data_IF_851230316289
#
_entry.id   IF_851230316289
#
_cell.length_a   1.000
_cell.length_b   1.000
_cell.length_c   1.000
_cell.angle_alpha   90.00
_cell.angle_beta   90.00
_cell.angle_gamma   90.00
#
_symmetry.space_group_name_H-M   'P 1'
#
loop_
_entity.id
_entity.type
_entity.pdbx_description
1 polymer ?
#
# COMPACT_ATOMS: atom_id res chain seq x y z
N UNK A 1 -20.26 5.53 -3.23
CA UNK A 1 -20.88 4.55 -2.23
C UNK A 1 -20.36 4.98 -1.09
N UNK A 2 -21.29 5.03 -0.30
CA UNK A 2 -20.91 5.42 1.55
C UNK A 2 -20.23 4.19 2.21
N UNK A 3 -20.14 4.90 3.54
CA UNK A 3 -19.26 3.82 4.46
C UNK A 3 -20.59 2.84 5.17
N UNK A 4 -20.37 1.51 5.10
CA UNK A 4 -20.83 0.27 5.60
C UNK A 4 -19.93 0.04 6.70
N UNK A 5 -20.71 0.03 8.16
CA UNK A 5 -20.54 -0.03 9.44
C UNK A 5 -20.86 -1.61 9.82
N UNK A 6 -20.77 -2.17 10.67
CA UNK A 6 -20.47 -3.13 11.49
C UNK A 6 -19.85 -3.45 12.61
N UNK A 7 -21.41 -4.14 13.48
CA UNK A 7 -20.75 -4.28 15.40
C UNK A 7 -19.98 -6.01 15.04
N UNK A 8 -19.39 -6.65 16.24
CA UNK A 8 -18.62 -7.78 16.25
C UNK A 8 -19.90 -9.19 15.57
N UNK A 9 -21.08 -9.05 16.03
CA UNK A 9 -22.11 -9.50 15.50
C UNK A 9 -22.71 -9.24 13.95
N UNK A 10 -22.47 -8.27 13.52
CA UNK A 10 -22.93 -8.12 12.06
C UNK A 10 -21.61 -9.12 11.13
N UNK A 11 -20.42 -8.90 11.79
CA UNK A 11 -19.36 -9.68 10.87
C UNK A 11 -20.06 -11.21 11.03
N UNK A 12 -20.80 -12.10 11.37
CA UNK A 12 -21.19 -12.98 11.75
C UNK A 12 -19.99 -13.43 12.54
N UNK A 13 -19.60 -15.18 11.42
CA UNK A 13 -18.46 -16.17 11.73
C UNK A 13 -16.90 -15.44 11.67
N UNK A 14 -16.73 -13.80 11.28
CA UNK A 14 -15.22 -14.12 10.60
C UNK A 14 -15.08 -12.67 11.99
N UNK A 15 -13.61 -13.52 12.18
CA UNK A 15 -13.35 -12.51 13.10
C UNK A 15 -12.07 -11.60 12.66
N UNK A 16 -11.86 -11.05 11.20
CA UNK A 16 -11.13 -10.19 10.94
C UNK A 16 -11.48 -9.91 9.55
N UNK A 17 -11.60 -8.10 9.39
CA UNK A 17 -12.37 -7.35 8.00
C UNK A 17 -11.68 -8.27 7.19
N UNK A 18 -10.52 -8.62 6.89
CA UNK A 18 -10.07 -9.83 5.84
C UNK A 18 -11.15 -10.87 5.24
N UNK A 19 -10.94 -11.56 6.22
CA UNK A 19 -11.93 -12.85 6.58
C UNK A 19 -13.24 -12.34 5.47
N UNK A 20 -13.66 -11.69 6.61
CA UNK A 20 -15.09 -10.91 6.49
C UNK A 20 -15.34 -10.91 4.44
N UNK A 21 -14.46 -9.84 4.26
CA UNK A 21 -14.16 -8.75 2.42
C UNK A 21 -14.07 -10.49 1.60
N UNK A 22 -13.19 -11.23 2.33
CA UNK A 22 -12.54 -12.83 1.45
C UNK A 22 -13.77 -12.99 1.11
N UNK A 23 -14.79 -13.52 2.33
CA UNK A 23 -16.64 -13.90 1.78
C UNK A 23 -17.54 -13.51 1.10
N UNK A 24 -17.28 -12.00 1.40
CA UNK A 24 -18.39 -10.98 0.73
C UNK A 24 -18.49 -11.26 -0.62
N UNK A 25 -17.23 -11.72 -1.15
CA UNK A 25 -16.41 -11.28 -2.51
C UNK A 25 -16.21 -12.69 -3.16
N UNK A 26 -16.53 -13.56 -2.39
CA UNK A 26 -16.39 -14.57 -3.01
C UNK A 26 -18.43 -15.51 -2.83
N UNK A 27 -18.68 -15.36 -3.62
CA UNK A 27 -20.21 -15.79 -3.67
C UNK A 27 -20.56 -16.30 -5.26
N UNK A 28 -21.40 -17.79 -5.44
CA UNK A 28 -22.78 -17.78 -6.80
C UNK A 28 -23.47 -17.51 -6.69
N UNK A 29 -24.50 -16.71 -7.41
CA UNK A 29 -25.69 -16.78 -7.96
C UNK A 29 -25.89 -17.08 -9.06
N UNK A 30 -27.27 -18.63 -8.74
CA UNK A 30 -27.73 -18.79 -9.82
C UNK A 30 -28.62 -18.15 -11.06
N UNK A 31 -28.50 -18.52 -11.69
CA UNK A 31 -29.42 -17.64 -12.76
C UNK A 31 -30.98 -17.55 -12.64
N UNK A 32 -31.37 -17.30 -12.05
CA UNK A 32 -33.57 -17.13 -12.16
C UNK A 32 -33.77 -16.39 -12.79
N UNK A 33 -35.00 -16.53 -13.30
CA UNK A 33 -36.01 -15.45 -14.03
C UNK A 33 -34.93 -14.80 -15.35
N UNK A 34 -35.08 -13.31 -14.74
CA UNK A 34 -34.79 -12.90 -15.67
C UNK A 34 -33.19 -12.00 -15.25
N UNK A 35 -32.48 -12.36 -14.18
CA UNK A 35 -31.21 -11.97 -13.52
C UNK A 35 -30.25 -13.26 -14.40
N UNK A 36 -29.24 -12.66 -15.02
CA UNK A 36 -28.31 -13.67 -15.03
C UNK A 36 -27.21 -14.35 -13.95
N UNK A 37 -26.85 -15.51 -14.20
CA UNK A 37 -26.04 -15.90 -13.21
C UNK A 37 -25.06 -15.04 -13.04
N UNK A 38 -24.31 -15.10 -11.94
CA UNK A 38 -23.36 -13.94 -11.51
C UNK A 38 -22.32 -15.06 -10.35
N UNK A 39 -21.36 -14.59 -10.43
CA UNK A 39 -20.36 -15.75 -9.63
C UNK A 39 -18.58 -15.09 -9.82
N UNK A 40 -18.33 -14.73 -8.03
CA UNK A 40 -17.07 -14.11 -7.91
C UNK A 40 -16.34 -14.65 -6.76
N UNK A 41 -15.10 -15.27 -7.35
CA UNK A 41 -14.01 -15.41 -5.98
C UNK A 41 -13.09 -14.79 -6.04
N UNK A 42 -12.27 -15.05 -5.02
CA UNK A 42 -11.29 -14.13 -4.50
C UNK A 42 -9.94 -15.49 -4.57
N UNK A 43 -9.07 -14.81 -5.91
CA UNK A 43 -8.02 -15.43 -6.45
C UNK A 43 -6.85 -15.40 -5.16
N UNK A 44 -6.89 -13.89 -5.08
CA UNK A 44 -5.52 -13.33 -4.19
C UNK A 44 -6.26 -12.11 -3.70
N UNK A 45 -5.83 -12.35 -2.17
CA UNK A 45 -6.49 -10.87 -1.35
C UNK A 45 -5.23 -10.51 -0.36
N UNK A 46 -5.05 -8.97 0.13
CA UNK A 46 -3.83 -8.86 1.04
C UNK A 46 -4.72 -7.33 1.61
N UNK A 47 -4.48 -7.44 3.07
CA UNK A 47 -5.03 -6.33 3.92
C UNK A 47 -3.96 -5.73 4.90
N UNK A 48 -3.58 -4.50 4.66
CA UNK A 48 -2.77 -3.26 4.78
C UNK A 48 -3.11 -2.75 6.70
N UNK A 49 -4.31 -2.63 7.13
CA UNK A 49 -4.69 -2.04 8.14
C UNK A 49 -5.57 -0.65 7.81
N UNK A 50 -5.56 -0.09 6.66
CA UNK A 50 -6.30 0.71 6.58
C UNK A 50 -7.14 0.29 4.88
N UNK A 51 -6.63 -0.58 4.20
CA UNK A 51 -7.11 -0.58 2.97
C UNK A 51 -6.95 -2.36 2.72
N UNK A 52 -8.35 -2.77 2.02
CA UNK A 52 -7.67 -4.15 1.33
C UNK A 52 -8.04 -4.04 0.03
N UNK A 53 -7.15 -5.46 -0.18
CA UNK A 53 -6.89 -5.39 -2.12
C UNK A 53 -7.27 -6.61 -2.37
N UNK A 54 -8.00 -7.08 -2.96
CA UNK A 54 -8.38 -8.53 -4.08
C UNK A 54 -8.18 -8.31 -5.69
N UNK A 55 -7.24 -9.55 -6.23
CA UNK A 55 -7.71 -9.80 -7.79
C UNK A 55 -9.21 -10.99 -7.34
N UNK A 56 -10.08 -10.60 -7.86
CA UNK A 56 -11.36 -11.15 -8.24
C UNK A 56 -11.91 -11.82 -9.31
N UNK A 57 -12.04 -13.16 -9.28
CA UNK A 57 -12.13 -13.12 -10.89
C UNK A 57 -13.63 -13.38 -11.19
N UNK A 58 -14.44 -12.83 -12.12
CA UNK A 58 -16.19 -13.02 -12.60
C UNK A 58 -15.68 -14.54 -13.42
N UNK A 59 -16.71 -15.49 -13.39
CA UNK A 59 -16.43 -16.28 -14.25
C UNK A 59 -17.90 -16.97 -14.22
N UNK A 60 -18.49 -17.34 -15.14
CA UNK A 60 -20.07 -18.06 -16.08
C UNK A 60 -19.88 -19.43 -15.58
N UNK A 61 -21.09 -19.86 -15.76
CA UNK A 61 -22.25 -21.36 -15.78
C UNK A 61 -21.32 -22.33 -15.99
N UNK A 62 -20.07 -22.08 -16.75
CA UNK A 62 -19.29 -23.09 -16.67
C UNK A 62 -18.14 -22.94 -16.20
N UNK A 63 -17.64 -22.40 -15.01
CA UNK A 63 -16.55 -21.81 -14.39
C UNK A 63 -15.40 -21.64 -15.11
N UNK A 64 -15.61 -21.02 -16.08
CA UNK A 64 -15.25 -20.27 -17.46
C UNK A 64 -14.58 -18.71 -16.67
N UNK A 65 -13.14 -18.34 -16.45
CA UNK A 65 -13.26 -17.32 -16.68
C UNK A 65 -13.61 -16.03 -17.44
N UNK A 66 -14.23 -14.96 -17.27
CA UNK A 66 -14.51 -13.66 -17.62
C UNK A 66 -13.43 -12.89 -17.86
N UNK A 67 -13.13 -12.35 -16.40
CA UNK A 67 -12.05 -11.41 -16.27
C UNK A 67 -11.85 -11.19 -14.39
N UNK A 68 -10.21 -10.77 -14.36
CA UNK A 68 -9.95 -10.89 -12.86
C UNK A 68 -9.47 -9.41 -12.97
N UNK A 69 -10.47 -8.63 -11.74
CA UNK A 69 -10.65 -7.38 -11.56
C UNK A 69 -10.19 -7.24 -10.09
N UNK A 70 -9.41 -5.87 -9.77
CA UNK A 70 -9.65 -5.69 -8.86
C UNK A 70 -10.51 -4.81 -8.18
N UNK A 71 -10.30 -5.87 -6.90
CA UNK A 71 -11.61 -4.68 -5.85
C UNK A 71 -10.92 -4.22 -4.70
N UNK A 72 -11.21 -2.88 -4.56
CA UNK A 72 -10.22 -1.78 -3.49
C UNK A 72 -11.03 -1.69 -2.13
N UNK A 73 -10.93 -1.92 -0.67
CA UNK A 73 -11.80 -1.25 -0.27
C UNK A 73 -11.33 -0.58 1.36
N UNK A 74 -11.65 0.19 1.19
CA UNK A 74 -10.91 1.45 2.67
C UNK A 74 -11.47 0.60 3.83
N UNK A 75 -10.97 0.41 4.79
CA UNK A 75 -10.68 -0.22 6.28
C UNK A 75 -11.04 0.97 6.87
N UNK A 76 -11.79 0.31 8.22
CA UNK A 76 -12.28 0.93 9.70
C UNK A 76 -11.80 -0.21 10.29
N UNK A 77 -10.92 -0.22 11.34
CA UNK A 77 -10.86 -1.63 12.13
C UNK A 77 -10.41 -0.98 13.90
N UNK A 78 -11.09 -0.91 14.35
CA UNK A 78 -11.15 -0.78 16.14
C UNK A 78 -12.00 -1.67 16.92
N UNK A 79 -11.53 -2.71 17.19
CA UNK A 79 -12.11 -4.10 18.15
C UNK A 79 -12.27 -3.17 19.37
N UNK A 80 -12.30 -1.59 19.91
CA UNK A 80 -12.38 -1.71 20.72
C UNK A 80 -13.31 0.00 20.93
N UNK A 81 -14.03 0.03 19.63
CA UNK A 81 -14.89 0.98 19.43
C UNK A 81 -15.93 1.14 20.62
N UNK A 82 -16.28 2.32 21.67
CA UNK A 82 -17.26 2.50 22.55
C UNK A 82 -18.32 2.15 21.91
N UNK A 83 -18.97 2.03 20.53
CA UNK A 83 -20.39 2.06 20.54
C UNK A 83 -20.66 0.72 19.47
N UNK A 84 -19.26 0.40 19.93
CA UNK A 84 -19.68 -1.89 19.37
C UNK A 84 -19.68 -1.23 17.73
N UNK A 85 -19.40 -0.27 17.07
CA UNK A 85 -18.94 -0.37 15.50
C UNK A 85 -17.67 -0.76 15.25
N UNK A 86 -17.03 -2.28 15.91
CA UNK A 86 -15.67 -2.37 15.48
C UNK A 86 -15.00 -2.17 13.86
N UNK A 87 -15.83 -2.71 12.63
CA UNK A 87 -15.65 -2.59 11.65
C UNK A 87 -16.51 -1.47 10.70
N UNK A 88 -15.88 -1.04 9.61
CA UNK A 88 -16.36 -0.19 8.73
C UNK A 88 -15.47 -0.65 7.58
N UNK A 89 -16.00 -0.81 6.17
CA UNK A 89 -15.30 -0.47 4.88
C UNK A 89 -16.48 0.05 3.73
N UNK A 90 -15.68 0.49 2.78
CA UNK A 90 -16.66 1.45 1.51
C UNK A 90 -15.77 0.85 0.44
N UNK A 91 -16.42 0.16 -0.37
CA UNK A 91 -16.08 -0.90 -1.62
C UNK A 91 -15.57 0.38 -2.52
N UNK A 92 -14.59 0.30 -3.81
CA UNK A 92 -14.00 0.83 -4.67
C UNK A 92 -13.60 0.02 -6.02
N UNK A 93 -14.16 0.58 -7.03
CA UNK A 93 -13.01 -0.45 -7.72
C UNK A 93 -12.27 -0.08 -8.44
N UNK A 94 -11.61 -0.87 -9.29
CA UNK A 94 -10.31 0.42 -10.43
C UNK A 94 -10.70 0.80 -11.14
N UNK A 95 -11.95 1.16 -11.17
CA UNK A 95 -13.06 2.12 -12.07
C UNK A 95 -13.52 3.68 -11.42
N UNK A 96 -13.07 3.51 -10.05
CA UNK A 96 -13.75 4.41 -9.05
C UNK A 96 -13.11 5.82 -8.95
N UNK A 97 -12.16 6.08 -9.46
CA UNK A 97 -11.19 7.15 -9.56
C UNK A 97 -9.76 7.32 -8.82
N UNK A 98 -9.54 8.23 -7.50
CA UNK A 98 -8.21 8.47 -7.52
C UNK A 98 -8.33 7.44 -5.89
N UNK A 99 -8.49 6.29 -6.27
CA UNK A 99 -8.87 5.38 -5.23
C UNK A 99 -6.88 4.87 -4.69
N UNK A 100 -7.01 4.39 -3.33
CA UNK A 100 -6.02 4.11 -2.65
C UNK A 100 -4.95 3.22 -3.55
N UNK A 101 -3.53 3.28 -3.67
CA UNK A 101 -2.66 2.98 -4.51
C UNK A 101 -1.65 1.82 -4.04
N UNK A 102 -1.18 1.77 -2.61
CA UNK A 102 -0.75 1.09 -1.90
C UNK A 102 -0.98 -0.82 -2.36
N UNK A 103 -1.53 -0.75 -3.77
CA UNK A 103 -1.54 -2.44 -3.88
C UNK A 103 -0.29 -3.36 -3.49
N UNK A 104 -0.71 -4.52 -3.43
CA UNK A 104 0.55 -5.17 -3.83
C UNK A 104 1.02 -6.12 -5.13
N UNK A 105 2.33 -5.77 -5.44
CA UNK A 105 2.43 -6.35 -6.90
C UNK A 105 1.68 -8.16 -7.12
N UNK A 106 1.56 -8.64 -5.90
CA UNK A 106 1.03 -9.98 -6.13
C UNK A 106 -0.49 -10.34 -6.31
N UNK A 107 -1.17 -8.89 -5.95
CA UNK A 107 -2.50 -8.61 -6.64
C UNK A 107 -2.57 -8.16 -8.05
N UNK A 108 -1.88 -6.94 -8.52
CA UNK A 108 -1.87 -6.66 -9.44
C UNK A 108 -1.05 -7.53 -10.72
N UNK A 109 -0.39 -8.82 -10.36
CA UNK A 109 -0.27 -10.08 -11.66
C UNK A 109 -1.13 -10.70 -11.78
N UNK A 110 -2.27 -10.65 -11.08
CA UNK A 110 -3.03 -11.55 -11.69
C UNK A 110 -4.45 -10.86 -12.51
N UNK A 111 -4.00 -9.67 -13.04
CA UNK A 111 -5.57 -8.49 -13.22
C UNK A 111 -5.09 -9.20 -14.47
N UNK A 112 -6.47 -9.38 -15.10
CA UNK A 112 -6.74 -9.56 -17.02
C UNK A 112 -6.39 -8.13 -17.43
N UNK A 113 -5.32 -8.00 -18.51
CA UNK A 113 -5.67 -6.95 -18.98
C UNK A 113 -6.84 -6.35 -19.33
N UNK A 114 -6.41 -5.02 -19.31
CA UNK A 114 -7.72 -3.62 -19.53
C UNK A 114 -7.86 -2.76 -20.26
N UNK A 115 -8.74 -2.02 -21.19
CA UNK A 115 -8.65 -0.51 -21.71
C UNK A 115 -9.26 -0.05 -20.96
N UNK A 116 -9.38 0.18 -19.44
CA UNK A 116 -10.31 0.90 -19.15
C UNK A 116 -9.42 1.98 -18.69
N UNK A 117 -9.65 3.76 -19.14
CA UNK A 117 -8.33 4.56 -18.90
C UNK A 117 -8.56 4.32 -17.27
N UNK A 118 -9.35 4.94 -16.07
CA UNK A 118 -8.96 4.51 -14.67
C UNK A 118 -8.31 3.57 -14.38
N UNK A 119 -8.63 2.14 -14.52
CA UNK A 119 -8.19 0.97 -14.26
C UNK A 119 -6.53 1.27 -14.91
N UNK A 120 -6.27 1.64 -15.73
CA UNK A 120 -5.32 1.63 -16.47
C UNK A 120 -4.36 3.09 -15.54
N UNK A 121 -4.66 4.37 -15.37
CA UNK A 121 -4.13 4.88 -14.26
C UNK A 121 -3.89 4.69 -13.12
N UNK A 122 -4.83 3.78 -12.28
CA UNK A 122 -4.41 2.99 -11.21
C UNK A 122 -3.49 2.32 -11.34
N UNK A 123 -3.29 1.27 -11.67
CA UNK A 123 -2.10 0.14 -11.88
C UNK A 123 -0.99 0.83 -12.16
N UNK A 124 -1.14 1.45 -13.01
CA UNK A 124 0.51 2.99 -13.23
C UNK A 124 0.69 3.52 -12.02
N UNK A 125 -0.39 3.61 -11.17
CA UNK A 125 0.03 4.52 -9.70
C UNK A 125 0.74 3.77 -8.62
N UNK A 126 0.23 2.39 -8.85
CA UNK A 126 0.46 1.15 -8.04
C UNK A 126 2.01 1.03 -8.07
N UNK A 127 2.09 0.95 -9.11
CA UNK A 127 3.44 0.38 -9.96
C UNK A 127 4.45 1.35 -9.39
N UNK A 128 4.10 2.70 -10.01
CA UNK A 128 4.88 3.26 -9.21
C UNK A 128 4.85 3.96 -7.80
N UNK A 129 4.49 3.65 -7.02
CA UNK A 129 4.68 3.30 -5.35
C UNK A 129 5.50 2.00 -4.81
N UNK A 130 5.39 1.08 -5.65
CA UNK A 130 5.82 -0.19 -5.47
C UNK A 130 7.34 0.03 -5.94
N UNK A 131 7.53 0.56 -7.01
CA UNK A 131 9.02 0.84 -7.46
C UNK A 131 9.79 2.18 -6.29
N UNK A 132 9.26 2.84 -5.97
CA UNK A 132 9.41 4.24 -4.70
C UNK A 132 9.91 3.57 -3.81
N UNK A 133 9.43 2.27 -3.44
CA UNK A 133 8.95 1.31 -1.92
C UNK A 133 10.06 0.52 -2.22
N UNK A 134 10.28 -0.23 -3.58
CA UNK A 134 11.74 -0.44 -3.53
C UNK A 134 13.13 -0.44 -3.73
N UNK A 135 13.01 0.70 -3.42
CA UNK A 135 14.38 1.63 -3.21
C UNK A 135 15.45 1.45 -2.51
N UNK A 136 16.53 0.88 -2.74
CA UNK A 136 17.50 0.38 -1.63
C UNK A 136 18.12 1.17 -1.33
N UNK A 137 18.40 1.24 0.54
CA UNK A 137 18.98 2.78 1.29
C UNK A 137 20.08 1.74 2.04
N UNK A 138 21.39 1.98 1.74
CA UNK A 138 22.81 1.42 2.54
C UNK A 138 22.87 1.70 3.76
N UNK A 139 23.45 1.17 5.03
CA UNK A 139 23.45 2.33 5.59
C UNK A 139 24.90 2.92 6.11
N UNK A 140 24.47 4.62 6.16
CA UNK A 140 25.95 5.58 5.70
C UNK A 140 25.30 6.22 4.58
N UNK A 141 24.20 6.21 4.14
CA UNK A 141 23.59 6.66 2.42
C UNK A 141 23.27 8.00 2.57
N UNK A 142 23.88 9.18 2.05
CA UNK A 142 23.57 10.38 2.33
C UNK A 142 22.66 10.66 1.27
N UNK A 143 21.11 10.87 1.58
CA UNK A 143 20.16 11.15 0.70
C UNK A 143 20.06 13.17 1.03
N UNK A 144 19.75 13.95 -0.19
CA UNK A 144 19.37 14.94 -0.15
C UNK A 144 18.13 15.42 -0.91
N UNK A 145 17.23 16.30 0.20
CA UNK A 145 15.78 16.31 -0.80
C UNK A 145 16.51 17.81 -2.00
N UNK A 146 14.91 17.93 -2.66
CA UNK A 146 14.81 19.00 -3.79
C UNK A 146 14.88 20.32 -2.84
N UNK A 147 14.06 20.06 -1.91
CA UNK A 147 13.96 21.95 -0.65
C UNK A 147 14.34 21.35 0.74
N UNK A 148 15.21 22.08 1.94
CA UNK A 148 14.96 22.35 3.16
C UNK A 148 13.59 21.24 3.52
N UNK A 149 13.46 20.64 4.62
CA UNK A 149 12.09 20.08 5.19
C UNK A 149 12.33 20.46 7.08
N UNK A 150 11.38 21.46 7.54
CA UNK A 150 11.24 21.92 8.47
C UNK A 150 10.43 20.69 9.49
N UNK A 151 11.35 20.60 10.61
CA UNK A 151 10.50 19.71 11.86
C UNK A 151 10.05 20.32 13.09
N UNK A 152 9.32 19.41 13.92
CA UNK A 152 8.66 19.59 15.28
C UNK A 152 9.46 20.87 16.01
N UNK A 153 11.14 21.00 15.70
CA UNK A 153 11.71 21.14 16.69
C UNK A 153 11.96 22.95 16.36
N UNK A 154 11.56 22.92 15.01
CA UNK A 154 12.17 24.51 14.73
C UNK A 154 13.17 24.08 13.37
N UNK A 155 13.55 23.12 13.33
CA UNK A 155 15.04 23.16 13.00
C UNK A 155 14.40 22.76 11.18
N UNK A 156 15.35 23.06 10.19
CA UNK A 156 15.62 22.89 8.49
C UNK A 156 16.88 22.18 8.37
N UNK A 157 16.47 21.11 7.33
CA UNK A 157 17.60 20.50 7.26
C UNK A 157 17.06 19.48 5.76
N UNK A 158 18.09 19.48 4.91
CA UNK A 158 18.04 18.87 3.68
C UNK A 158 18.65 17.75 2.99
N UNK A 159 19.63 17.70 3.67
CA UNK A 159 20.68 16.24 3.75
C UNK A 159 20.83 15.24 5.48
N UNK A 160 20.61 14.24 4.83
CA UNK A 160 20.60 13.45 6.18
C UNK A 160 21.08 11.94 5.49
N UNK A 161 22.25 11.33 6.41
CA UNK A 161 22.44 10.25 6.37
C UNK A 161 21.79 9.35 6.95
N UNK A 162 21.54 8.08 6.10
CA UNK A 162 20.49 7.02 6.58
C UNK A 162 21.35 6.14 7.26
N UNK A 163 20.65 5.66 8.99
CA UNK A 163 21.23 4.92 9.79
C UNK A 163 20.64 3.60 9.77
N UNK A 164 20.67 2.29 9.65
CA UNK A 164 20.04 1.37 10.40
C UNK A 164 19.94 0.90 11.85
N UNK A 165 19.65 1.23 12.63
CA UNK A 165 19.08 1.69 14.00
C UNK A 165 18.53 0.42 14.60
N UNK A 166 19.35 -1.14 14.05
CA UNK A 166 18.68 -2.47 14.65
C UNK A 166 17.21 -2.19 13.34
N UNK A 167 15.65 -2.58 14.33
CA UNK A 167 14.60 -2.49 13.73
C UNK A 167 13.88 -1.52 13.33
N UNK A 168 14.63 -0.10 13.25
CA UNK A 168 14.22 1.33 12.99
C UNK A 168 15.59 1.86 12.12
N UNK A 169 14.85 2.65 11.40
CA UNK A 169 15.30 3.52 10.28
C UNK A 169 15.50 4.69 10.77
N UNK A 170 16.96 5.33 11.28
CA UNK A 170 16.92 6.97 12.13
C UNK A 170 17.59 7.26 10.39
N UNK A 171 17.52 8.74 10.68
CA UNK A 171 18.27 9.73 10.02
C UNK A 171 18.82 10.34 10.82
N UNK A 172 20.01 10.60 10.22
CA UNK A 172 21.04 12.10 11.16
C UNK A 172 21.46 12.84 10.45
N UNK A 173 21.84 14.29 11.18
CA UNK A 173 23.12 15.02 10.16
C UNK A 173 23.68 14.45 9.55
N UNK A 174 24.61 15.15 8.49
CA UNK A 174 26.06 15.02 8.04
C UNK A 174 27.28 15.13 9.26
N UNK A 175 26.68 15.77 10.11
CA UNK A 175 27.98 16.21 11.34
C UNK A 175 27.59 14.74 12.42
N UNK A 176 26.53 13.92 12.09
CA UNK A 176 26.09 12.84 12.69
C UNK A 176 25.56 13.20 14.16
N UNK A 177 24.70 14.27 14.18
CA UNK A 177 23.91 15.24 15.23
C UNK A 177 22.51 14.75 14.84
N UNK A 178 21.54 14.96 16.14
CA UNK A 178 20.61 14.65 15.56
C UNK A 178 19.79 13.36 15.62
N UNK A 179 18.36 13.25 15.72
CA UNK A 179 17.68 11.85 15.11
C UNK A 179 16.00 12.30 14.49
N UNK A 180 16.38 12.22 13.44
CA UNK A 180 15.03 12.26 12.83
C UNK A 180 14.06 11.45 12.28
N UNK A 181 13.23 11.26 12.23
CA UNK A 181 12.03 10.73 11.71
C UNK A 181 11.12 11.60 10.56
N UNK A 182 11.45 10.97 9.15
CA UNK A 182 10.85 11.22 8.20
C UNK A 182 9.47 9.81 7.57
N UNK A 183 8.14 10.56 7.99
CA UNK A 183 7.21 9.60 7.51
C UNK A 183 7.70 9.43 6.15
N UNK A 184 7.27 7.72 5.47
CA UNK A 184 6.59 7.70 4.20
C UNK A 184 8.52 7.99 3.24
N UNK A 185 9.79 7.81 4.27
CA UNK A 185 10.87 8.52 3.58
C UNK A 185 10.49 7.32 1.84
N UNK A 186 10.59 6.48 1.67
CA UNK A 186 10.78 5.59 0.57
C UNK A 186 9.52 6.27 -0.36
N UNK A 187 8.70 6.78 0.06
CA UNK A 187 7.67 7.60 -1.34
C UNK A 187 8.19 9.16 -1.39
N UNK A 188 8.91 10.12 -1.10
CA UNK A 188 9.63 11.42 -1.20
C UNK A 188 10.37 11.30 -1.87
N UNK A 189 10.48 12.24 -2.87
CA UNK A 189 11.25 12.29 -4.20
C UNK A 189 12.92 13.07 -3.35
N UNK A 190 13.97 12.05 -3.26
CA UNK A 190 15.16 12.60 -2.63
C UNK A 190 16.24 11.75 -4.04
N UNK A 191 17.45 12.51 -3.67
CA UNK A 191 18.49 11.85 -4.67
C UNK A 191 19.71 10.92 -3.60
N UNK A 192 20.70 9.72 -3.77
CA UNK A 192 21.73 9.46 -3.05
C UNK A 192 22.47 10.01 -3.43
N UNK A 193 23.14 10.82 -2.51
CA UNK A 193 24.74 12.14 -2.64
C UNK A 193 25.63 10.97 -2.57
N UNK A 194 26.34 10.62 -3.82
CA UNK A 194 27.49 9.77 -3.56
C UNK A 194 28.81 10.36 -3.11
N UNK A 195 29.01 10.09 -1.79
CA UNK A 195 30.09 11.32 -1.35
C UNK A 195 31.59 10.81 -2.26
N UNK A 196 32.28 11.46 -2.58
CA UNK A 196 33.76 10.89 -3.03
C UNK A 196 34.47 10.26 -1.84
N UNK A 197 35.10 9.01 -2.37
CA UNK A 197 35.96 8.45 -1.14
C UNK A 197 37.14 9.23 -1.16
N UNK A 198 37.30 9.99 -0.40
CA UNK A 198 38.82 10.52 0.08
C UNK A 198 40.01 9.67 -0.32
N UNK A 199 40.52 9.40 -0.62
CA UNK A 199 41.06 8.45 -0.90
C UNK A 199 42.23 8.91 0.12
N UNK A 200 42.51 7.37 1.38
CA UNK A 200 43.41 8.27 2.27
C UNK A 200 44.91 8.67 1.94
N UNK A 201 45.37 9.55 1.15
CA UNK A 201 46.56 9.78 0.78
C UNK A 201 47.83 9.37 2.17
N UNK A 202 48.37 8.53 1.62
CA UNK A 202 49.52 7.61 3.36
C UNK A 202 51.07 8.69 2.71
N UNK A 203 51.05 9.36 3.85
CA UNK A 203 52.26 10.42 3.65
C UNK A 203 53.23 9.84 4.82
N UNK A 204 54.25 9.00 3.57
CA UNK A 204 55.44 8.06 4.15
C UNK A 204 55.91 8.64 5.16
N UNK A 205 56.25 7.77 6.27
CA UNK A 205 57.59 8.89 7.16
C UNK A 205 58.77 8.93 6.68
N UNK A 206 59.42 10.11 6.65
CA UNK A 206 60.80 10.75 6.51
C UNK A 206 61.72 9.62 7.35
#
# INVERSE_FOLDING_TARGET
MGWLSMTRMGMGAYDTPKAYLDAQLTYEHPAADETPFRALRVLKSVYSGSAYYAAAERYDEHDETIDITAVVCLVRWNPRAADGYIFAYKDLDETCGPVETACPKSVLELLTPTSHPWALDWRRRCYRLLALKGRRLGDGDLIRFPAPMRFSDGSEHREFRFRRGGQKTVLTLTDGRGRFKISRLLERRFEIVREPKVAKTFFPAA
#
